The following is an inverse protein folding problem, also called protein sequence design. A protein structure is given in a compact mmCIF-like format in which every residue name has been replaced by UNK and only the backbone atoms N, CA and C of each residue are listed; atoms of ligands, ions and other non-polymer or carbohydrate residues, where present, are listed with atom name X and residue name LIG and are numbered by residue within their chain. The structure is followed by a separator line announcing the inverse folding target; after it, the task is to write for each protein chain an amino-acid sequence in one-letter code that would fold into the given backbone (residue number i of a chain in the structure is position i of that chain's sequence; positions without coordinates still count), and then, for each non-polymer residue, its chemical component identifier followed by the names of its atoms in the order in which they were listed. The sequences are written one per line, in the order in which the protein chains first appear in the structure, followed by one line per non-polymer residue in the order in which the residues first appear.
data_IF_751879871836
#
_entry.id   IF_751879871836
#
_cell.length_a   1.000
_cell.length_b   1.000
_cell.length_c   1.000
_cell.angle_alpha   90.00
_cell.angle_beta   90.00
_cell.angle_gamma   90.00
#
_symmetry.space_group_name_H-M   'P 1'
#
loop_
_entity.id
_entity.type
_entity.pdbx_description
1 polymer ?
#
# COMPACT_ATOMS: atom_id res chain seq x y z
N UNK A 1 -30.02 -50.22 5.91
CA UNK A 1 -30.61 -48.65 6.07
C UNK A 1 -29.36 -47.87 5.36
N UNK A 2 -29.14 -48.31 3.87
CA UNK A 2 -29.47 -48.08 2.13
C UNK A 2 -30.03 -46.74 2.55
N UNK A 3 -29.82 -46.01 1.53
CA UNK A 3 -30.94 -45.51 0.29
C UNK A 3 -30.35 -43.67 0.99
N UNK A 4 -29.26 -43.17 0.45
CA UNK A 4 -29.32 -41.63 0.19
C UNK A 4 -29.32 -41.63 -1.01
N UNK A 5 -29.95 -41.44 -1.79
CA UNK A 5 -30.43 -40.94 -3.24
C UNK A 5 -29.80 -39.56 -3.60
N UNK A 6 -28.87 -39.45 -4.50
CA UNK A 6 -28.04 -38.30 -4.78
C UNK A 6 -29.31 -37.75 -5.76
N UNK A 7 -30.15 -35.90 -6.05
CA UNK A 7 -30.40 -36.02 -7.27
C UNK A 7 -29.73 -35.96 -8.25
N UNK A 8 -30.04 -36.38 -9.35
CA UNK A 8 -30.03 -36.67 -10.95
C UNK A 8 -30.03 -34.80 -11.43
N UNK A 9 -28.48 -34.58 -11.53
CA UNK A 9 -28.27 -33.56 -12.36
C UNK A 9 -29.17 -33.47 -13.34
N UNK A 10 -30.07 -32.26 -14.29
CA UNK A 10 -30.44 -32.12 -15.29
C UNK A 10 -29.26 -32.30 -16.50
N UNK A 11 -29.19 -32.85 -17.59
CA UNK A 11 -28.63 -31.52 -18.56
C UNK A 11 -28.94 -30.04 -19.25
N UNK A 12 -28.03 -29.49 -18.73
CA UNK A 12 -27.91 -28.37 -19.47
C UNK A 12 -28.42 -28.79 -20.77
N UNK A 13 -29.21 -27.35 -21.39
CA UNK A 13 -29.61 -27.13 -22.68
C UNK A 13 -27.85 -26.82 -23.37
N UNK A 14 -27.71 -27.26 -24.84
CA UNK A 14 -26.65 -26.49 -25.30
C UNK A 14 -26.92 -25.35 -25.85
N UNK A 15 -26.20 -24.33 -25.78
CA UNK A 15 -25.69 -22.71 -25.60
C UNK A 15 -25.29 -23.22 -27.17
N UNK A 16 -26.56 -22.18 -27.97
CA UNK A 16 -26.65 -21.87 -29.70
C UNK A 16 -25.18 -21.59 -29.91
N UNK A 17 -24.68 -22.35 -30.78
CA UNK A 17 -23.45 -22.11 -31.49
C UNK A 17 -23.47 -20.89 -32.34
N UNK A 18 -23.11 -20.11 -31.75
CA UNK A 18 -22.38 -18.03 -32.24
C UNK A 18 -21.67 -18.84 -33.31
N UNK A 19 -21.79 -18.04 -34.62
CA UNK A 19 -20.47 -18.20 -35.78
C UNK A 19 -18.96 -17.83 -35.67
N UNK A 20 -18.23 -19.12 -35.72
CA UNK A 20 -17.07 -18.59 -35.04
C UNK A 20 -16.45 -17.59 -35.85
N UNK A 21 -16.81 -16.77 -37.54
CA UNK A 21 -16.20 -16.07 -38.18
C UNK A 21 -16.58 -14.63 -37.94
N UNK A 22 -17.44 -14.20 -37.23
CA UNK A 22 -17.60 -12.82 -36.71
C UNK A 22 -17.04 -12.43 -35.29
N UNK A 23 -16.34 -13.09 -34.86
CA UNK A 23 -15.96 -12.42 -33.40
C UNK A 23 -14.15 -12.27 -33.69
N UNK A 24 -13.67 -12.68 -34.89
CA UNK A 24 -12.23 -12.76 -35.50
C UNK A 24 -11.84 -11.40 -36.07
N UNK A 25 -12.88 -10.59 -36.90
CA UNK A 25 -12.40 -9.51 -37.16
C UNK A 25 -12.64 -7.88 -36.43
N UNK A 26 -13.87 -8.13 -35.48
CA UNK A 26 -13.90 -7.15 -34.04
C UNK A 26 -12.47 -7.56 -33.42
N UNK A 27 -12.55 -8.39 -32.77
CA UNK A 27 -11.51 -8.55 -32.04
C UNK A 27 -9.81 -8.24 -32.34
N UNK A 28 -9.56 -8.06 -33.42
CA UNK A 28 -8.40 -8.04 -34.03
C UNK A 28 -7.85 -5.97 -34.15
N UNK A 29 -9.36 -5.67 -34.44
CA UNK A 29 -9.78 -3.90 -34.56
C UNK A 29 -9.57 -3.39 -33.38
N UNK A 30 -10.32 -4.02 -32.39
CA UNK A 30 -10.07 -3.94 -31.06
C UNK A 30 -9.08 -3.72 -30.47
N UNK A 31 -8.12 -4.96 -30.90
CA UNK A 31 -6.63 -5.39 -29.93
C UNK A 31 -5.72 -4.51 -30.52
N UNK A 32 -5.68 -3.84 -31.35
CA UNK A 32 -4.83 -2.38 -32.35
C UNK A 32 -5.03 -1.08 -31.64
N UNK A 33 -6.29 -0.93 -31.48
CA UNK A 33 -6.68 -0.07 -30.72
C UNK A 33 -6.71 0.33 -29.42
N UNK A 34 -6.60 -1.23 -28.44
CA UNK A 34 -6.46 -1.16 -27.25
C UNK A 34 -4.68 -0.86 -27.05
N UNK A 35 -3.76 -1.73 -27.99
CA UNK A 35 -2.76 -1.24 -27.99
C UNK A 35 -1.69 0.76 -27.89
N UNK A 36 -2.56 0.87 -28.60
CA UNK A 36 -2.39 2.45 -29.18
C UNK A 36 -1.97 3.34 -28.01
N UNK A 37 -3.12 3.23 -27.30
CA UNK A 37 -3.92 3.72 -25.53
C UNK A 37 -2.67 3.52 -24.75
N UNK A 38 -1.73 2.57 -24.73
CA UNK A 38 -0.93 2.15 -23.72
C UNK A 38 0.50 2.80 -23.84
N UNK A 39 0.63 3.72 -24.46
CA UNK A 39 2.24 3.67 -24.98
C UNK A 39 2.81 5.14 -25.68
N UNK A 40 2.05 6.52 -25.99
CA UNK A 40 2.53 7.33 -25.46
C UNK A 40 2.91 7.67 -24.14
N UNK A 41 4.45 7.59 -23.90
CA UNK A 41 4.97 7.23 -22.66
C UNK A 41 4.44 9.13 -22.45
N UNK A 42 3.49 8.96 -21.18
CA UNK A 42 3.51 10.22 -20.21
C UNK A 42 5.38 10.12 -19.42
N UNK A 43 5.21 11.46 -19.31
CA UNK A 43 6.46 11.72 -18.63
C UNK A 43 7.41 10.42 -17.94
N UNK A 44 8.20 9.98 -18.17
CA UNK A 44 9.04 8.80 -17.90
C UNK A 44 8.88 9.00 -16.40
N UNK A 45 9.17 10.35 -15.96
CA UNK A 45 9.09 11.06 -14.06
C UNK A 45 7.41 10.90 -13.43
N UNK A 46 6.39 10.65 -14.17
CA UNK A 46 5.04 10.62 -13.89
C UNK A 46 5.27 8.93 -12.75
N UNK A 47 4.11 9.39 -11.70
CA UNK A 47 4.33 8.72 -10.97
C UNK A 47 3.35 7.05 -11.42
N UNK A 48 3.59 5.58 -11.39
CA UNK A 48 2.89 4.84 -12.37
C UNK A 48 1.78 4.34 -10.82
N UNK A 49 1.01 3.76 -11.52
CA UNK A 49 -0.50 2.98 -10.97
C UNK A 49 0.12 1.64 -10.06
N UNK A 50 0.47 2.18 -9.02
CA UNK A 50 0.78 0.62 -7.83
C UNK A 50 0.09 -0.14 -8.35
N UNK A 51 -1.18 -0.81 -8.36
CA UNK A 51 -1.76 -2.04 -9.13
C UNK A 51 -0.84 -2.60 -10.01
N UNK A 52 -0.88 -1.52 -11.28
CA UNK A 52 -0.16 -1.97 -12.95
C UNK A 52 1.09 -2.78 -12.48
N UNK A 53 1.90 -1.94 -11.70
CA UNK A 53 3.54 -1.85 -11.60
C UNK A 53 3.50 -3.82 -10.74
N UNK A 54 2.28 -3.66 -9.96
CA UNK A 54 2.56 -5.10 -9.06
C UNK A 54 2.12 -6.39 -9.82
N UNK A 55 0.48 -5.95 -10.21
CA UNK A 55 0.65 -7.19 -11.54
C UNK A 55 0.96 -7.61 -12.77
N UNK A 56 1.83 -6.30 -13.46
CA UNK A 56 2.82 -6.97 -14.30
C UNK A 56 4.15 -7.17 -13.81
N UNK A 57 4.15 -7.86 -12.61
CA UNK A 57 5.06 -7.97 -11.43
C UNK A 57 6.32 -7.44 -12.23
N UNK A 58 6.48 -6.64 -12.31
CA UNK A 58 7.28 -5.14 -12.52
C UNK A 58 8.35 -4.98 -11.25
N UNK A 59 7.72 -5.53 -9.84
CA UNK A 59 8.34 -5.03 -8.55
C UNK A 59 7.90 -6.48 -7.81
N UNK A 60 8.62 -6.51 -6.74
CA UNK A 60 7.62 -7.42 -5.30
C UNK A 60 8.00 -5.86 -4.28
N UNK A 61 6.88 -6.54 -3.29
CA UNK A 61 6.80 -5.70 -2.38
C UNK A 61 7.83 -6.10 -1.48
N UNK A 62 8.26 -4.52 -1.33
CA UNK A 62 9.65 -4.57 -0.44
C UNK A 62 11.10 -4.20 -1.23
N UNK A 63 10.92 -3.95 -2.73
CA UNK A 63 12.27 -3.73 -3.34
C UNK A 63 12.32 -2.27 -3.38
N UNK A 64 11.31 -1.26 -2.80
CA UNK A 64 11.05 -0.01 -2.63
C UNK A 64 10.97 0.34 -1.48
N UNK A 65 10.58 1.39 -1.44
CA UNK A 65 10.05 2.07 0.25
C UNK A 65 9.24 1.74 0.88
N UNK A 66 8.44 0.43 1.05
CA UNK A 66 7.18 -0.14 1.40
C UNK A 66 7.54 -0.36 2.76
N UNK A 67 8.80 -0.36 3.50
CA UNK A 67 9.34 -0.76 4.64
C UNK A 67 10.19 0.16 5.12
N UNK A 68 10.44 1.43 4.19
CA UNK A 68 11.16 2.95 4.61
C UNK A 68 12.49 2.24 4.12
N UNK A 69 13.48 3.46 4.06
CA UNK A 69 14.39 3.20 3.80
C UNK A 69 15.88 2.39 4.51
N UNK A 70 15.38 1.83 5.74
CA UNK A 70 16.02 1.61 6.21
C UNK A 70 15.53 -0.25 6.53
N UNK A 71 14.43 -0.18 5.60
CA UNK A 71 13.90 -1.62 5.84
C UNK A 71 14.55 -2.75 5.91
N UNK A 72 14.02 -4.12 6.54
CA UNK A 72 14.65 -5.39 6.30
C UNK A 72 15.04 -6.00 5.31
N UNK A 73 14.02 -5.56 4.01
CA UNK A 73 13.96 -5.93 3.02
C UNK A 73 13.81 -4.78 1.93
N UNK A 74 14.90 -4.61 1.58
CA UNK A 74 15.21 -3.65 0.14
C UNK A 74 15.75 -4.30 -1.20
N UNK A 75 15.55 -5.71 -0.96
CA UNK A 75 15.98 -6.02 -1.74
C UNK A 75 15.68 -7.23 -2.60
N UNK A 76 15.77 -7.89 -3.84
CA UNK A 76 14.70 -9.47 -3.89
C UNK A 76 14.23 -9.97 -3.16
N UNK A 77 15.80 -10.67 -3.28
CA UNK A 77 15.73 -11.71 -1.77
C UNK A 77 14.87 -11.91 -0.36
N UNK A 78 14.92 -10.72 0.21
CA UNK A 78 14.43 -10.06 1.05
C UNK A 78 12.41 -10.13 0.88
N UNK A 79 12.62 -9.44 -0.52
CA UNK A 79 10.98 -9.37 -0.87
C UNK A 79 10.34 -10.52 -1.51
N UNK A 80 11.16 -11.55 -2.02
CA UNK A 80 10.88 -12.64 -2.07
C UNK A 80 10.14 -13.24 -0.68
N UNK A 81 11.12 -13.52 0.12
CA UNK A 81 10.64 -14.34 0.93
C UNK A 81 10.08 -13.46 2.04
N UNK A 82 9.61 -12.30 1.91
CA UNK A 82 8.90 -11.25 3.25
C UNK A 82 7.55 -12.21 3.10
N UNK A 83 6.81 -12.57 2.20
CA UNK A 83 5.65 -13.04 2.92
C UNK A 83 5.76 -14.47 3.91
N UNK A 84 6.62 -15.09 3.33
CA UNK A 84 7.02 -16.58 4.57
C UNK A 84 8.03 -15.60 6.71
N UNK A 85 8.34 -14.64 5.93
CA UNK A 85 9.35 -13.92 7.25
C UNK A 85 8.22 -13.41 7.83
N UNK A 86 7.98 -12.52 7.37
CA UNK A 86 6.72 -11.00 8.18
C UNK A 86 5.02 -11.54 8.01
N UNK A 87 4.75 -12.59 7.75
CA UNK A 87 3.26 -13.37 7.34
C UNK A 87 2.44 -12.26 7.70
N UNK A 88 2.05 -11.67 8.46
CA UNK A 88 0.87 -10.82 9.36
C UNK A 88 1.10 -9.28 8.76
N UNK A 89 2.39 -9.05 9.08
CA UNK A 89 2.97 -7.88 8.64
C UNK A 89 3.17 -7.43 6.95
N UNK A 90 3.68 -8.76 5.92
CA UNK A 90 3.24 -8.64 4.64
C UNK A 90 1.90 -8.77 4.24
N UNK A 91 0.96 -9.26 4.84
CA UNK A 91 -0.22 -8.88 4.25
C UNK A 91 -1.18 -7.90 4.70
N UNK A 92 -0.81 -7.33 5.54
CA UNK A 92 -1.42 -6.42 5.86
C UNK A 92 -0.65 -5.19 5.03
N UNK A 93 0.73 -5.01 4.52
CA UNK A 93 1.09 -3.63 4.23
C UNK A 93 1.13 -4.17 2.51
N UNK A 94 1.75 -4.99 2.02
CA UNK A 94 1.29 -5.58 0.90
C UNK A 94 0.46 -5.93 0.09
N UNK A 95 -0.35 -7.14 0.97
CA UNK A 95 -1.53 -7.73 0.46
C UNK A 95 -2.61 -7.24 0.75
N UNK A 96 -3.19 -5.75 1.37
CA UNK A 96 -4.46 -5.30 1.53
C UNK A 96 -4.01 -3.91 1.22
N UNK A 97 -2.87 -3.28 1.11
CA UNK A 97 -2.73 -2.17 0.45
C UNK A 97 -2.05 -2.02 -0.86
N UNK A 98 -0.69 -2.10 -0.59
CA UNK A 98 0.12 -1.90 -2.07
C UNK A 98 -0.41 -2.12 -3.20
N UNK A 99 -0.75 -3.80 -3.38
CA UNK A 99 -1.37 -4.84 -4.34
C UNK A 99 -2.65 -3.93 -4.85
N UNK A 100 -3.38 -3.67 -3.61
CA UNK A 100 -4.81 -2.95 -4.02
C UNK A 100 -5.05 -1.29 -4.78
N UNK A 101 -3.65 -0.73 -4.60
CA UNK A 101 -3.66 0.36 -4.70
C UNK A 101 -3.91 0.96 -6.23
N UNK A 102 -5.41 1.20 -6.60
CA UNK A 102 -5.58 1.14 -8.13
C UNK A 102 -5.11 2.39 -8.58
N UNK A 103 -4.28 3.62 -8.33
CA UNK A 103 -4.23 4.93 -8.32
C UNK A 103 -2.80 5.67 -8.54
N UNK A 104 -1.89 6.24 -8.66
CA UNK A 104 -0.42 6.87 -8.72
C UNK A 104 0.01 8.06 -7.62
N UNK A 105 -1.11 8.06 -6.71
CA UNK A 105 -0.26 8.53 -5.92
C UNK A 105 0.82 8.45 -4.41
N UNK A 106 1.33 9.28 -4.83
CA UNK A 106 2.80 9.38 -3.46
C UNK A 106 1.97 8.91 -2.40
N UNK A 107 3.45 7.96 -1.58
CA UNK A 107 2.87 7.83 -0.33
C UNK A 107 3.82 7.99 0.59
N UNK A 108 3.54 8.03 2.27
CA UNK A 108 4.54 8.18 3.22
C UNK A 108 5.46 6.98 3.27
N UNK A 109 6.72 7.51 2.33
CA UNK A 109 8.25 7.05 2.85
C UNK A 109 8.29 5.91 4.14
N UNK A 110 7.94 6.35 5.41
CA UNK A 110 7.56 6.09 6.53
C UNK A 110 6.56 6.57 7.03
N UNK A 111 5.65 5.89 8.55
CA UNK A 111 5.11 6.47 9.09
C UNK A 111 6.29 7.44 9.98
N UNK A 112 5.86 7.98 9.83
CA UNK A 112 6.36 9.64 10.54
C UNK A 112 6.01 10.48 11.02
N UNK A 113 6.64 11.52 12.14
CA UNK A 113 6.17 12.38 13.00
C UNK A 113 5.90 13.85 12.39
N UNK A 114 5.01 14.66 12.72
CA UNK A 114 5.18 15.75 12.13
C UNK A 114 6.33 16.59 11.86
N UNK A 115 7.00 16.74 12.84
CA UNK A 115 8.41 17.53 12.98
C UNK A 115 9.35 16.70 12.45
N UNK A 116 9.41 15.08 12.06
CA UNK A 116 10.12 14.68 11.14
C UNK A 116 10.74 15.34 9.91
N UNK A 117 11.69 15.51 9.83
CA UNK A 117 12.68 15.79 8.55
C UNK A 117 13.05 14.59 7.87
N UNK A 118 13.56 15.23 6.51
CA UNK A 118 14.43 14.06 5.62
C UNK A 118 13.95 13.30 4.62
N UNK A 119 14.64 12.24 4.12
CA UNK A 119 13.74 11.20 3.47
C UNK A 119 12.44 10.08 3.93
N UNK A 120 13.18 9.85 5.45
CA UNK A 120 11.81 9.24 6.38
C UNK A 120 10.28 10.23 5.93
N UNK A 121 10.61 11.25 5.93
CA UNK A 121 9.32 12.23 6.39
C UNK A 121 8.71 12.31 4.58
N UNK A 122 8.82 12.66 3.57
CA UNK A 122 9.15 12.39 1.97
C UNK A 122 7.86 11.63 2.05
N UNK A 123 7.52 11.46 0.29
CA UNK A 123 6.09 10.50 -0.15
C UNK A 123 7.21 10.24 -1.24
N UNK A 124 6.62 8.78 -1.95
CA UNK A 124 7.49 8.50 -2.67
C UNK A 124 6.35 7.62 -3.79
N UNK A 125 6.91 7.32 -5.18
CA UNK A 125 6.18 6.31 -6.00
C UNK A 125 7.57 5.59 -6.48
N UNK A 126 6.64 4.56 -7.19
CA UNK A 126 7.41 4.30 -8.82
C UNK A 126 7.33 5.05 -9.84
N UNK A 127 8.42 5.04 -10.42
CA UNK A 127 8.31 5.65 -11.84
C UNK A 127 9.11 4.62 -13.34
N UNK A 128 8.77 5.29 -14.48
CA UNK A 128 9.77 4.49 -15.42
C UNK A 128 11.29 4.53 -14.69
N UNK A 129 12.24 3.38 -15.35
CA UNK A 129 13.79 3.58 -14.90
C UNK A 129 14.22 4.62 -16.05
N UNK A 130 13.28 5.06 -17.27
CA UNK A 130 13.80 5.98 -18.08
C UNK A 130 13.68 7.42 -17.22
N UNK A 131 13.31 7.77 -15.99
CA UNK A 131 13.35 8.83 -15.45
C UNK A 131 14.81 9.10 -15.20
N UNK A 132 15.33 10.25 -15.49
CA UNK A 132 16.57 11.14 -15.10
C UNK A 132 16.51 11.68 -13.46
N UNK A 133 15.30 11.85 -13.09
CA UNK A 133 15.10 12.83 -11.81
C UNK A 133 14.28 11.72 -10.85
N UNK A 134 14.94 11.44 -9.82
CA UNK A 134 14.38 10.70 -8.92
C UNK A 134 14.27 11.32 -7.95
N UNK A 135 14.75 12.84 -7.78
CA UNK A 135 14.83 13.61 -6.71
C UNK A 135 15.20 13.39 -5.09
N UNK A 136 16.14 12.00 -5.39
CA UNK A 136 16.78 11.21 -4.14
C UNK A 136 16.10 9.76 -3.97
N UNK A 137 15.38 9.56 -5.13
CA UNK A 137 14.94 8.08 -4.90
C UNK A 137 16.45 7.15 -5.81
N UNK A 138 16.09 6.12 -5.78
CA UNK A 138 16.90 5.49 -6.43
C UNK A 138 16.45 4.25 -7.23
N UNK A 139 17.29 3.41 -8.60
CA UNK A 139 17.33 2.64 -9.84
C UNK A 139 16.89 1.00 -9.14
N UNK A 140 16.21 0.79 -8.93
CA UNK A 140 15.69 -1.20 -8.62
C UNK A 140 17.07 -1.82 -9.03
N UNK A 141 17.71 -2.72 -8.35
CA UNK A 141 18.82 -3.19 -9.34
C UNK A 141 18.62 -4.53 -9.85
N UNK A 142 18.85 -4.35 -11.35
CA UNK A 142 18.37 -5.39 -12.11
C UNK A 142 19.11 -6.58 -12.71
N UNK A 143 19.30 -7.14 -11.58
CA UNK A 143 20.18 -9.02 -11.24
C UNK A 143 20.05 -9.51 -9.70
N UNK A 144 19.06 -9.23 -9.17
CA UNK A 144 19.42 -9.93 -7.88
C UNK A 144 18.11 -11.12 -8.62
N UNK A 145 18.54 -12.25 -8.79
CA UNK A 145 18.18 -13.50 -8.76
C UNK A 145 18.57 -13.79 -7.16
N UNK A 146 17.65 -14.37 -6.76
CA UNK A 146 18.28 -15.20 -5.07
C UNK A 146 19.81 -15.77 -5.27
N UNK A 147 20.45 -15.64 -4.55
CA UNK A 147 21.60 -16.12 -4.27
C UNK A 147 21.39 -18.00 -4.76
N UNK A 148 22.29 -17.95 -6.02
CA UNK A 148 22.44 -19.46 -6.04
C UNK A 148 23.00 -20.03 -4.90
N UNK A 149 21.82 -21.13 -4.50
CA UNK A 149 22.59 -21.87 -3.49
C UNK A 149 23.75 -22.28 -3.89
N UNK A 150 24.93 -22.27 -2.55
CA UNK A 150 26.30 -22.75 -3.21
C UNK A 150 26.24 -24.26 -3.41
N UNK A 151 26.46 -24.24 -4.77
CA UNK A 151 26.30 -25.43 -5.58
C UNK A 151 27.18 -26.93 -4.61
N UNK A 152 28.41 -26.21 -4.19
CA UNK A 152 28.92 -26.86 -3.07
C UNK A 152 28.18 -27.61 -1.70
N UNK A 153 27.24 -27.52 -1.61
CA UNK A 153 26.23 -27.68 -0.22
C UNK A 153 24.91 -28.60 -0.83
N UNK A 154 25.25 -28.89 -1.95
CA UNK A 154 24.23 -29.67 -2.90
C UNK A 154 24.32 -30.65 -3.90
N UNK A 155 24.57 -32.09 -4.62
CA UNK A 155 25.08 -32.57 -5.66
C UNK A 155 24.26 -31.96 -6.85
N UNK A 156 24.63 -32.08 -7.88
CA UNK A 156 24.14 -31.06 -9.06
C UNK A 156 22.53 -31.96 -9.31
N UNK A 157 22.06 -32.80 -9.19
CA UNK A 157 21.05 -33.59 -8.81
C UNK A 157 19.96 -32.85 -7.71
N UNK A 158 20.63 -33.17 -6.47
CA UNK A 158 19.80 -32.25 -5.91
C UNK A 158 19.91 -30.47 -5.78
N UNK A 159 20.61 -30.48 -6.52
CA UNK A 159 20.59 -28.50 -7.13
C UNK A 159 19.60 -28.61 -8.17
N UNK A 160 19.10 -29.11 -9.41
CA UNK A 160 18.64 -29.31 -10.36
C UNK A 160 17.45 -29.61 -10.13
N UNK A 161 17.06 -30.32 -8.90
CA UNK A 161 16.00 -30.52 -8.37
C UNK A 161 14.93 -29.49 -7.70
N UNK A 162 16.26 -28.97 -6.86
CA UNK A 162 15.74 -28.08 -6.24
C UNK A 162 15.37 -26.71 -6.98
N UNK A 163 16.29 -26.78 -7.93
CA UNK A 163 16.23 -25.57 -8.99
C UNK A 163 14.93 -26.21 -9.68
N UNK A 164 13.90 -26.98 -9.81
CA UNK A 164 12.96 -27.59 -10.56
C UNK A 164 11.77 -27.33 -9.71
N UNK A 165 11.77 -27.85 -8.57
CA UNK A 165 10.63 -28.38 -7.65
C UNK A 165 10.45 -26.64 -6.69
N UNK A 166 11.62 -25.96 -6.21
CA UNK A 166 11.28 -24.31 -5.64
C UNK A 166 11.22 -23.48 -7.18
N UNK A 167 10.16 -23.12 -6.91
CA UNK A 167 10.29 -22.31 -8.09
C UNK A 167 10.71 -20.92 -7.61
N UNK A 168 12.40 -21.00 -8.66
CA UNK A 168 12.83 -20.18 -9.38
C UNK A 168 12.60 -19.07 -9.34
N UNK A 169 13.09 -18.26 -8.75
CA UNK A 169 12.59 -16.53 -9.34
C UNK A 169 12.75 -16.57 -10.30
N UNK A 170 11.64 -16.54 -11.13
CA UNK A 170 11.73 -15.77 -13.01
C UNK A 170 12.28 -14.48 -12.45
N UNK A 171 13.72 -14.11 -13.46
CA UNK A 171 14.14 -12.74 -13.33
C UNK A 171 13.26 -12.11 -13.67
N UNK A 172 12.43 -11.15 -13.26
CA UNK A 172 11.80 -9.95 -13.69
C UNK A 172 12.12 -8.90 -13.53
N UNK A 173 12.01 -8.48 -14.99
CA UNK A 173 12.67 -6.99 -16.21
C UNK A 173 12.57 -5.98 -15.28
N UNK A 174 13.53 -5.51 -14.19
CA UNK A 174 13.15 -4.16 -13.11
C UNK A 174 13.63 -3.33 -14.29
N UNK A 175 12.35 -2.69 -14.96
CA UNK A 175 11.97 -1.55 -15.82
C UNK A 175 11.70 -0.06 -15.11
N UNK A 176 11.26 0.03 -13.75
CA UNK A 176 11.33 0.84 -12.47
C UNK A 176 12.15 1.42 -11.86
N UNK A 177 11.76 2.69 -11.45
CA UNK A 177 12.61 2.98 -10.12
C UNK A 177 11.84 3.89 -9.19
N UNK A 178 12.73 4.27 -8.12
CA UNK A 178 12.00 4.96 -6.85
C UNK A 178 12.27 6.02 -7.07
N UNK A 179 11.22 7.04 -6.81
CA UNK A 179 11.24 8.39 -6.75
C UNK A 179 10.51 9.27 -5.62
N UNK A 180 11.64 10.11 -4.93
CA UNK A 180 10.61 10.56 -3.30
C UNK A 180 10.18 12.21 -4.79
N UNK A 181 8.92 12.23 -4.50
CA UNK A 181 7.91 13.29 -4.87
C UNK A 181 8.10 14.51 -4.34
N UNK A 182 7.79 15.23 -5.19
CA UNK A 182 7.79 16.43 -4.92
C UNK A 182 6.53 17.62 -4.50
N UNK A 183 6.24 18.49 -3.89
CA UNK A 183 5.14 19.03 -3.37
C UNK A 183 4.59 19.63 -4.68
N UNK A 184 3.13 19.60 -4.96
CA UNK A 184 3.04 20.74 -6.10
C UNK A 184 3.45 20.49 -7.58
N UNK A 185 4.09 19.37 -7.61
CA UNK A 185 4.40 18.65 -8.90
C UNK A 185 4.38 17.53 -9.15
N UNK A 186 3.96 16.36 -7.90
CA UNK A 186 3.75 15.02 -8.32
C UNK A 186 2.04 15.23 -7.22
N UNK A 187 1.21 14.31 -7.58
CA UNK A 187 0.05 13.89 -6.69
C UNK A 187 0.29 13.15 -5.49
N UNK A 188 0.18 13.94 -4.78
CA UNK A 188 0.84 13.02 -2.88
C UNK A 188 -0.64 12.83 -2.38
N UNK A 189 -0.64 11.88 -1.90
CA UNK A 189 -1.39 11.07 -1.43
C UNK A 189 -1.88 12.19 0.19
N UNK A 190 -1.49 12.53 0.73
CA UNK A 190 -1.73 13.97 1.52
C UNK A 190 -2.53 15.13 1.14
N UNK A 191 -2.59 15.13 0.14
CA UNK A 191 -3.14 16.31 -0.60
C UNK A 191 -4.60 15.76 -1.15
N UNK A 192 -5.01 15.04 -0.17
CA UNK A 192 -6.52 14.40 -1.02
C UNK A 192 -7.17 15.13 0.33
N UNK A 193 -6.64 14.94 1.67
CA UNK A 193 -7.43 15.57 2.63
C UNK A 193 -8.51 13.84 3.23
N UNK A 194 -8.92 14.33 4.59
CA UNK A 194 -8.85 12.66 5.51
C UNK A 194 -9.99 12.03 5.02
N UNK A 195 -10.86 12.93 4.35
CA UNK A 195 -12.67 12.00 3.75
C UNK A 195 -12.05 11.35 2.45
N UNK A 196 -11.04 12.16 1.53
CA UNK A 196 -10.74 11.07 0.10
C UNK A 196 -9.72 10.35 0.83
N UNK A 197 -8.91 10.09 1.80
CA UNK A 197 -8.51 9.03 1.54
C UNK A 197 -8.88 8.33 2.83
N UNK A 198 -9.87 8.05 3.41
CA UNK A 198 -10.46 7.19 4.11
C UNK A 198 -11.60 6.86 2.88
N UNK A 199 -12.05 7.28 2.06
CA UNK A 199 -12.99 7.06 0.90
C UNK A 199 -12.17 6.01 -0.27
N UNK A 200 -10.51 6.38 -0.18
CA UNK A 200 -9.93 5.56 -1.09
C UNK A 200 -9.39 3.78 -0.35
N UNK A 201 -9.39 4.60 0.87
CA UNK A 201 -8.92 2.81 1.78
C UNK A 201 -10.61 2.46 1.15
N UNK A 202 -11.40 2.79 1.65
CA UNK A 202 -12.97 2.06 1.22
C UNK A 202 -13.12 1.26 0.00
N UNK A 203 -12.47 2.27 -1.01
CA UNK A 203 -12.55 1.63 -2.18
C UNK A 203 -11.88 0.57 -2.48
N UNK A 204 -10.56 0.62 -2.38
CA UNK A 204 -9.63 -0.03 -2.26
C UNK A 204 -9.81 -1.96 -1.51
N UNK A 205 -10.92 -1.69 -0.27
CA UNK A 205 -11.26 -2.96 0.05
C UNK A 205 -9.91 -2.64 1.27
N UNK A 206 -9.00 -1.58 1.99
CA UNK A 206 -7.88 -1.98 2.28
C UNK A 206 -8.15 -1.70 4.04
N UNK A 207 -6.90 -2.07 4.73
CA UNK A 207 -7.17 -1.46 6.41
C UNK A 207 -6.93 0.16 6.37
N UNK A 208 -7.75 0.55 6.54
CA UNK A 208 -7.93 2.53 6.43
C UNK A 208 -7.19 3.15 7.30
N UNK A 209 -7.45 2.52 8.24
CA UNK A 209 -6.13 2.59 8.78
C UNK A 209 -5.05 2.55 8.50
N UNK A 210 -4.34 2.31 8.18
CA UNK A 210 -2.98 1.69 7.33
C UNK A 210 -2.62 2.99 6.41
N UNK A 211 -4.32 3.54 5.77
CA UNK A 211 -4.07 3.85 4.70
C UNK A 211 -3.66 5.40 5.07
N UNK A 212 -4.72 5.62 6.23
CA UNK A 212 -4.58 7.33 6.48
C UNK A 212 -2.93 7.20 7.05
N UNK A 213 -2.38 6.33 8.08
CA UNK A 213 -0.97 6.78 8.45
C UNK A 213 0.39 6.51 7.04
N UNK A 214 -0.15 5.86 6.09
CA UNK A 214 0.43 5.83 4.81
C UNK A 214 0.24 6.94 4.12
N UNK A 215 -0.75 8.28 4.70
CA UNK A 215 -0.52 9.78 4.03
C UNK A 215 -0.84 10.79 4.65
N UNK A 216 -0.62 10.51 6.48
CA UNK A 216 -0.40 11.60 7.05
C UNK A 216 0.74 11.25 8.25
N UNK A 217 1.14 12.16 9.10
CA UNK A 217 2.16 11.88 9.39
C UNK A 217 1.16 11.53 10.98
N UNK A 218 2.08 10.51 11.58
CA UNK A 218 1.36 10.31 13.23
C UNK A 218 2.11 11.25 14.13
N UNK A 219 1.49 11.52 15.45
CA UNK A 219 2.16 11.15 16.92
C UNK A 219 3.11 10.75 17.24
N UNK A 220 3.39 9.40 16.84
CA UNK A 220 4.44 8.49 17.08
C UNK A 220 5.80 8.85 16.92
N UNK A 221 6.65 9.27 17.58
CA UNK A 221 8.01 9.61 17.05
C UNK A 221 8.59 8.06 17.01
N UNK A 222 8.24 7.44 18.10
CA UNK A 222 8.90 5.70 18.25
C UNK A 222 8.13 4.71 18.69
N UNK A 223 8.39 3.29 18.44
CA UNK A 223 7.13 2.32 19.39
C UNK A 223 7.20 2.59 20.44
N UNK A 224 7.45 3.26 21.36
CA UNK A 224 7.88 3.21 23.15
C UNK A 224 7.42 4.49 23.68
N UNK A 225 7.77 5.57 23.37
CA UNK A 225 7.42 6.79 24.03
C UNK A 225 6.46 8.06 22.50
N UNK A 226 5.06 7.60 22.69
CA UNK A 226 4.43 8.75 22.04
C UNK A 226 3.10 8.80 22.26
N UNK A 227 2.69 10.44 22.06
CA UNK A 227 1.29 10.61 22.76
C UNK A 227 0.10 9.94 22.04
N UNK A 228 -0.09 8.95 23.13
CA UNK A 228 -1.74 8.07 22.60
C UNK A 228 -2.96 9.34 22.69
N UNK A 229 -4.13 8.69 22.47
CA UNK A 229 -5.48 9.90 22.51
C UNK A 229 -5.73 9.90 23.97
N UNK A 230 -5.22 8.94 24.94
CA UNK A 230 -5.57 9.27 25.99
C UNK A 230 -4.67 10.20 26.70
N UNK A 231 -3.97 10.19 26.23
CA UNK A 231 -2.56 11.35 26.84
C UNK A 231 -3.25 12.97 26.42
N UNK A 232 -3.95 13.14 25.27
CA UNK A 232 -4.54 14.36 24.39
C UNK A 232 -6.06 14.77 24.65
N UNK A 233 -7.18 13.11 24.95
CA UNK A 233 -8.47 13.58 24.74
C UNK A 233 -9.15 14.70 25.69
N UNK A 234 -8.35 14.97 26.89
CA UNK A 234 -8.79 15.84 27.67
C UNK A 234 -8.74 17.48 27.06
N UNK A 235 -7.69 17.81 26.68
CA UNK A 235 -7.57 18.84 26.21
C UNK A 235 -7.97 19.12 24.99
N UNK A 236 -7.76 17.93 23.78
CA UNK A 236 -8.82 18.08 22.49
C UNK A 236 -10.09 18.38 23.38
N UNK A 237 -10.82 17.50 24.00
CA UNK A 237 -12.60 17.87 24.46
C UNK A 237 -12.30 19.31 25.14
N UNK A 238 -11.65 19.85 25.29
CA UNK A 238 -11.66 21.30 26.11
C UNK A 238 -11.55 22.28 24.85
N UNK A 239 -11.05 22.01 24.24
CA UNK A 239 -10.94 22.67 22.38
C UNK A 239 -8.92 23.89 23.42
N UNK A 240 -8.24 23.10 23.99
CA UNK A 240 -6.95 23.15 24.57
C UNK A 240 -6.10 23.11 23.51
N UNK A 241 -5.66 23.79 22.28
CA UNK A 241 -4.56 23.88 21.65
C UNK A 241 -3.45 23.70 22.06
N UNK A 242 -3.02 24.53 23.26
CA UNK A 242 -1.83 24.97 23.26
C UNK A 242 -1.35 23.85 24.51
N UNK A 243 -2.39 23.18 25.34
CA UNK A 243 -2.08 22.03 26.11
C UNK A 243 -1.60 20.77 25.26
N UNK A 244 -2.08 20.70 23.78
CA UNK A 244 -1.27 19.59 23.20
C UNK A 244 0.16 19.70 23.28
N UNK A 245 0.73 18.20 23.31
CA UNK A 245 2.14 17.37 22.65
C UNK A 245 2.82 18.37 21.58
N UNK A 246 4.14 18.97 21.59
CA UNK A 246 4.19 19.90 20.26
C UNK A 246 4.24 19.62 18.62
N UNK A 247 3.80 17.81 18.62
CA UNK A 247 4.07 17.58 17.80
C UNK A 247 2.48 17.83 16.84
N UNK A 248 1.84 17.52 17.89
CA UNK A 248 0.26 17.75 17.62
C UNK A 248 0.12 18.95 17.47
N UNK A 249 0.09 19.92 18.66
CA UNK A 249 0.07 21.50 18.16
C UNK A 249 0.46 22.07 16.67
N UNK A 250 1.56 21.56 16.90
CA UNK A 250 2.25 22.03 15.55
C UNK A 250 1.59 21.77 14.52
N UNK A 251 0.73 20.78 14.06
CA UNK A 251 0.03 20.25 12.77
C UNK A 251 -1.65 20.46 12.64
N UNK A 252 -1.70 21.00 14.49
CA UNK A 252 -3.27 21.74 14.45
C UNK A 252 -3.21 22.78 14.33
N UNK A 253 -2.18 23.32 14.58
CA UNK A 253 -2.20 25.30 14.42
C UNK A 253 -1.86 25.64 12.89
N UNK A 254 -1.59 24.48 11.63
CA UNK A 254 -0.96 24.77 10.30
C UNK A 254 -1.95 24.04 9.87
N UNK A 255 -3.23 23.69 10.56
CA UNK A 255 -4.18 22.92 9.83
C UNK A 255 -3.77 21.69 8.87
N UNK A 256 -3.05 20.91 9.78
CA UNK A 256 -2.50 19.76 8.66
C UNK A 256 -2.93 18.33 9.34
N UNK A 257 -3.24 17.41 8.62
CA UNK A 257 -3.45 16.13 9.46
C UNK A 257 -2.54 15.78 10.01
N UNK A 258 -2.70 15.29 10.90
CA UNK A 258 -2.17 14.22 12.38
C UNK A 258 -2.91 12.90 12.30
N UNK A 259 -2.60 11.75 12.50
CA UNK A 259 -3.23 10.69 13.26
C UNK A 259 -2.49 10.63 14.43
N UNK A 260 -3.35 10.04 15.31
CA UNK A 260 -3.23 9.57 16.63
C UNK A 260 -3.21 8.60 17.09
N UNK A 261 -3.10 7.69 17.38
CA UNK A 261 -3.06 5.92 18.00
C UNK A 261 -4.15 6.17 19.03
N UNK A 262 -4.82 5.37 19.43
CA UNK A 262 -6.14 4.97 20.76
C UNK A 262 -5.14 3.93 21.63
N UNK A 263 -4.61 3.22 20.95
CA UNK A 263 -3.77 2.16 21.44
C UNK A 263 -2.10 2.64 21.11
N UNK A 264 -1.33 1.98 22.29
CA UNK A 264 -0.03 1.70 22.10
C UNK A 264 0.56 1.16 21.18
N UNK A 265 -0.05 0.17 20.92
CA UNK A 265 0.24 -1.15 19.34
C UNK A 265 0.07 0.07 18.51
N UNK A 266 -0.96 0.98 17.90
CA UNK A 266 -1.10 1.57 17.08
C UNK A 266 -1.52 0.77 15.84
N UNK A 267 -2.69 -0.43 16.38
CA UNK A 267 -3.00 -1.46 15.54
C UNK A 267 -4.91 -1.62 15.42
N UNK A 268 -4.73 -0.02 16.48
CA UNK A 268 -6.56 0.15 16.91
C UNK A 268 -7.21 0.85 16.39
N UNK A 269 -8.33 1.57 17.13
CA UNK A 269 -8.68 2.96 17.09
C UNK A 269 -7.71 4.06 16.65
N UNK A 270 -8.12 5.20 16.04
CA UNK A 270 -7.34 5.87 15.76
C UNK A 270 -8.06 7.70 15.30
N UNK A 271 -7.05 8.57 15.90
CA UNK A 271 -8.12 9.71 15.74
C UNK A 271 -7.31 10.58 14.40
N UNK A 272 -8.20 11.55 13.74
CA UNK A 272 -7.00 12.12 12.74
C UNK A 272 -7.82 13.51 13.45
N UNK A 273 -6.34 14.56 13.30
CA UNK A 273 -6.92 15.98 14.13
C UNK A 273 -6.63 16.88 12.79
N UNK A 274 -7.49 17.84 12.13
CA UNK A 274 -7.12 18.94 11.03
C UNK A 274 -7.55 20.24 12.11
N UNK A 275 -6.60 21.02 12.14
CA UNK A 275 -6.87 22.63 12.86
C UNK A 275 -7.82 22.01 14.16
N UNK A 276 -8.81 22.72 14.15
CA UNK A 276 -9.71 22.12 15.18
C UNK A 276 -10.79 20.94 15.06
N UNK A 277 -10.79 20.24 14.27
CA UNK A 277 -11.27 19.25 13.43
C UNK A 277 -11.16 17.74 14.17
N UNK A 278 -11.88 16.95 14.74
CA UNK A 278 -11.20 15.37 15.37
C UNK A 278 -12.20 14.81 14.21
N UNK A 279 -11.47 13.84 13.70
CA UNK A 279 -12.14 12.45 12.58
C UNK A 279 -12.10 11.35 13.67
N UNK A 280 -13.21 10.19 13.46
CA UNK A 280 -12.93 8.80 14.19
C UNK A 280 -12.82 7.89 13.33
N UNK A 281 -11.70 7.22 13.51
CA UNK A 281 -11.59 5.94 13.00
C UNK A 281 -11.93 4.88 12.96
N UNK A 282 -12.69 3.93 13.85
CA UNK A 282 -13.02 3.11 14.62
C UNK A 282 -12.57 1.85 13.91
N UNK A 283 -12.10 1.06 14.71
CA UNK A 283 -11.17 -0.17 14.12
C UNK A 283 -11.93 -1.42 14.87
N UNK A 284 -13.16 -1.80 13.91
CA UNK A 284 -14.25 -3.25 14.73
C UNK A 284 -13.34 -4.66 13.52
N UNK A 285 -12.67 -4.90 13.51
CA UNK A 285 -11.78 -6.33 12.91
C UNK A 285 -12.25 -7.24 13.83
N UNK A 286 -12.72 -7.92 13.74
CA UNK A 286 -13.10 -9.51 13.99
C UNK A 286 -12.39 -10.54 13.39
N UNK A 287 -12.64 -11.97 13.81
CA UNK A 287 -12.18 -13.27 12.84
C UNK A 287 -12.23 -12.90 11.48
N UNK A 288 -12.99 -11.98 10.86
CA UNK A 288 -13.62 -12.60 9.44
C UNK A 288 -12.76 -11.31 8.95
N UNK A 289 -11.77 -10.79 9.41
CA UNK A 289 -10.78 -9.89 9.03
C UNK A 289 -10.98 -8.40 9.22
N UNK A 290 -10.00 -7.41 8.41
CA UNK A 290 -9.71 -6.27 9.26
C UNK A 290 -10.09 -4.85 7.72
N UNK A 291 -10.52 -5.55 6.90
CA UNK A 291 -11.08 -5.11 5.54
C UNK A 291 -11.76 -3.48 6.24
N UNK A 292 -12.40 -2.79 4.87
CA UNK A 292 -12.26 -1.53 4.69
C UNK A 292 -13.97 -1.44 5.62
N UNK A 293 -15.11 -2.63 5.52
CA UNK A 293 -16.38 -2.69 6.25
C UNK A 293 -16.18 -2.64 7.73
N UNK A 294 -14.67 -2.92 8.41
CA UNK A 294 -14.68 -2.94 9.81
C UNK A 294 -14.02 -1.50 10.42
N UNK A 295 -13.93 -0.06 9.30
CA UNK A 295 -13.32 1.03 10.08
C UNK A 295 -14.39 1.91 9.73
N UNK A 296 -15.37 2.17 10.36
CA UNK A 296 -16.69 2.85 10.75
C UNK A 296 -15.75 4.60 10.70
N UNK A 297 -15.85 4.86 9.90
CA UNK A 297 -15.40 6.36 9.47
C UNK A 297 -16.83 7.87 10.21
N UNK A 298 -16.51 8.44 11.36
CA UNK A 298 -16.75 9.78 11.67
C UNK A 298 -16.45 10.72 11.21
N UNK A 299 -17.32 11.69 10.58
CA UNK A 299 -16.76 12.59 9.85
C UNK A 299 -16.24 14.32 11.16
N UNK A 300 -15.38 14.94 11.05
CA UNK A 300 -15.50 15.56 12.15
C UNK A 300 -16.10 16.30 12.88
N UNK A 301 -15.67 16.10 14.09
CA UNK A 301 -16.36 16.77 14.85
C UNK A 301 -15.40 18.54 15.65
N UNK A 302 -15.95 19.92 15.88
CA UNK A 302 -15.12 20.33 16.43
C UNK A 302 -14.54 19.67 18.02
N UNK A 303 -12.94 20.61 18.08
CA UNK A 303 -12.59 19.61 19.30
C UNK A 303 -13.48 21.15 20.28
N UNK A 304 -13.75 20.59 21.53
CA UNK A 304 -15.09 21.31 22.12
C UNK A 304 -16.32 20.59 22.40
N UNK A 305 -16.47 20.11 21.30
CA UNK A 305 -17.74 18.98 20.85
C UNK A 305 -17.99 17.73 21.47
N UNK A 306 -16.26 17.31 21.56
CA UNK A 306 -16.25 15.88 21.85
C UNK A 306 -16.93 15.02 22.68
#
# INVERSE_FOLDING_TARGET
LDDVSWPRLFPLPPCPARSQQQMDLNARVLFLAFSAALAAAADPCECLNWAQVYQAKRVLCGEGYEWGPAGPVRNYEGAYWAPLLMGFTWHEFCGSFFHRMDNSYCVNVKHHTYDQVGVDAEQWCYVSRECADLNGGEYLPDQQGIPELPQSLLTPWTYNMAKALYFWPKIHKRDVAVKLCTPGKDKLISDLGVEKVVELGQKMDSVVGFVVKTAFPMARRNELRSPHWEEVKDAVAKGDVDALPAPIKQAVRDEKPIVVDIDPEGHTHQRILVGKKVFELDNICDITGCGARHWPFRKGRDMGEL
#
